data_IF_497898873888
#
_entry.id   IF_497898873888
#
_cell.length_a   1.000
_cell.length_b   1.000
_cell.length_c   1.000
_cell.angle_alpha   90.00
_cell.angle_beta   90.00
_cell.angle_gamma   90.00
#
_symmetry.space_group_name_H-M   'P 1'
#
loop_
_entity.id
_entity.type
_entity.pdbx_description
1 polymer ?
#
# COMPACT_ATOMS: atom_id res chain seq x y z
N UNK A 1 -2.31 -7.73 -9.00
CA UNK A 1 -1.65 -8.27 -7.01
C UNK A 1 -0.64 -7.42 -7.33
N UNK A 2 -0.61 -7.17 -5.57
CA UNK A 2 0.45 -6.28 -5.02
C UNK A 2 1.59 -6.95 -4.82
N UNK A 3 2.49 -6.11 -5.13
CA UNK A 3 4.05 -6.16 -4.87
C UNK A 3 4.26 -5.62 -3.29
N UNK A 4 4.01 -6.70 -2.33
CA UNK A 4 4.36 -5.80 -0.81
C UNK A 4 5.75 -6.01 -0.37
N UNK A 5 6.89 -6.48 -1.40
CA UNK A 5 7.95 -6.05 -0.66
C UNK A 5 8.39 -4.34 -1.15
N UNK A 6 7.50 -4.15 -2.33
CA UNK A 6 8.13 -3.10 -2.77
C UNK A 6 6.94 -1.68 -1.91
N UNK A 7 5.81 -2.26 -1.49
CA UNK A 7 5.02 -1.32 -0.67
C UNK A 7 5.82 -1.34 0.64
N UNK A 8 6.49 -2.46 1.41
CA UNK A 8 7.03 -2.18 2.56
C UNK A 8 8.34 -1.08 2.09
N UNK A 9 8.95 -1.25 1.11
CA UNK A 9 10.12 -0.18 0.85
C UNK A 9 9.31 1.06 0.58
N UNK A 10 8.52 1.24 -0.04
CA UNK A 10 7.90 2.60 -0.06
C UNK A 10 7.74 3.15 1.17
N UNK A 11 6.81 2.40 2.35
CA UNK A 11 6.69 2.68 3.23
C UNK A 11 7.63 3.10 4.11
N UNK A 12 8.83 2.33 4.11
CA UNK A 12 10.40 2.45 4.97
C UNK A 12 11.34 3.72 4.79
N UNK A 13 10.67 4.12 3.14
CA UNK A 13 11.41 5.08 2.75
C UNK A 13 10.92 6.24 3.34
N UNK A 14 9.69 6.31 3.49
CA UNK A 14 8.54 7.25 4.00
C UNK A 14 8.41 7.75 5.63
N UNK A 15 9.05 6.31 5.51
CA UNK A 15 9.06 6.58 7.56
C UNK A 15 7.15 6.30 8.35
N UNK A 16 6.79 5.61 7.05
CA UNK A 16 5.13 5.26 7.21
C UNK A 16 5.23 3.85 7.92
N UNK A 17 4.80 3.46 9.38
CA UNK A 17 4.70 2.53 10.03
C UNK A 17 3.27 1.87 9.32
N UNK A 18 3.14 0.37 9.52
CA UNK A 18 1.58 0.00 9.41
C UNK A 18 0.53 0.56 10.08
N UNK A 19 1.00 1.00 11.54
CA UNK A 19 -0.19 1.98 12.06
C UNK A 19 -0.65 2.72 11.26
N UNK A 20 0.25 4.14 10.71
CA UNK A 20 0.46 5.27 9.79
C UNK A 20 -0.15 5.19 8.73
N UNK A 21 -0.29 3.55 7.89
CA UNK A 21 -0.75 3.04 6.64
C UNK A 21 -2.31 2.70 7.41
N UNK A 22 -2.56 2.18 7.70
CA UNK A 22 -4.04 1.62 8.37
C UNK A 22 -4.80 3.11 8.71
N UNK A 23 -4.00 3.99 9.55
CA UNK A 23 -4.85 5.40 9.66
C UNK A 23 -4.85 6.15 7.77
N UNK A 24 -4.21 6.17 6.68
CA UNK A 24 -4.21 6.16 5.80
C UNK A 24 -5.55 6.12 5.40
N UNK A 25 -5.47 4.88 5.05
CA UNK A 25 -6.59 3.55 4.89
C UNK A 25 -8.53 3.99 5.52
N UNK A 26 -8.03 4.38 6.99
CA UNK A 26 -9.37 4.56 7.92
C UNK A 26 -9.57 3.17 8.52
N UNK A 27 -9.00 2.76 8.43
CA UNK A 27 -8.49 0.87 8.66
C UNK A 27 -8.11 0.84 10.09
N UNK A 28 -7.91 -0.56 10.66
CA UNK A 28 -7.29 -0.97 11.97
C UNK A 28 -5.89 -1.07 11.70
N UNK A 29 -5.18 -1.35 12.68
CA UNK A 29 -3.73 -1.54 12.18
C UNK A 29 -4.04 -3.44 11.60
N UNK A 30 -4.51 -4.16 12.46
CA UNK A 30 -4.85 -5.43 11.67
C UNK A 30 -5.29 -5.68 10.73
N UNK A 31 -6.89 -5.00 10.22
CA UNK A 31 -6.98 -5.06 9.13
C UNK A 31 -6.20 -4.54 8.20
N UNK A 32 -5.03 -3.38 7.97
CA UNK A 32 -4.15 -3.27 7.06
C UNK A 32 -3.50 -4.19 7.04
N UNK A 33 -2.49 -4.88 8.20
CA UNK A 33 -1.63 -6.33 7.87
C UNK A 33 -2.58 -7.05 7.25
N UNK A 34 -3.75 -7.50 7.61
CA UNK A 34 -4.52 -8.75 6.62
C UNK A 34 -4.62 -8.47 5.25
N UNK A 35 -5.07 -7.14 5.52
CA UNK A 35 -4.66 -6.85 3.64
C UNK A 35 -3.80 -6.90 2.93
N UNK A 36 -2.64 -6.35 3.78
CA UNK A 36 -1.21 -6.25 2.52
C UNK A 36 -0.74 -8.43 3.03
N UNK A 37 -0.83 -8.47 3.51
CA UNK A 37 -0.76 -10.04 3.31
C UNK A 37 -1.61 -11.25 2.38
N UNK A 38 -2.71 -10.58 2.24
CA UNK A 38 -3.57 -10.96 0.94
C UNK A 38 -3.23 -10.06 -0.20
N UNK A 39 -2.65 -8.81 -0.49
CA UNK A 39 -2.50 -8.81 -1.09
C UNK A 39 -3.53 -7.88 -2.26
N UNK A 40 -4.35 -7.85 -1.43
CA UNK A 40 -6.09 -7.03 -1.86
C UNK A 40 -5.99 -5.73 -0.84
N UNK A 41 -6.38 -4.28 -1.82
CA UNK A 41 -7.09 -3.63 -1.13
C UNK A 41 -8.06 -2.79 -2.41
N UNK A 42 -8.67 -2.06 -1.89
CA UNK A 42 -10.00 -1.56 -2.49
C UNK A 42 -9.14 -0.55 -2.92
N UNK A 43 -10.01 0.11 -4.14
CA UNK A 43 -9.24 0.98 -5.16
C UNK A 43 -9.33 2.87 -4.25
N UNK A 44 -10.56 2.71 -2.98
CA UNK A 44 -10.52 4.06 -2.50
C UNK A 44 -9.24 4.26 -1.36
N UNK A 45 -8.92 2.85 -1.20
CA UNK A 45 -7.56 2.50 -0.07
C UNK A 45 -6.56 2.78 -1.03
N UNK A 46 -6.19 2.07 -2.21
CA UNK A 46 -5.42 2.60 -3.12
C UNK A 46 -4.93 3.56 -3.50
N UNK A 47 -5.62 4.52 -3.90
CA UNK A 47 -5.68 6.04 -4.14
C UNK A 47 -4.80 6.60 -2.89
N UNK A 48 -5.29 6.48 -1.28
CA UNK A 48 -5.35 7.13 -0.41
C UNK A 48 -3.78 7.05 -0.06
N UNK A 49 -3.33 5.65 -0.81
CA UNK A 49 -1.79 5.52 0.25
C UNK A 49 -0.91 5.76 -1.49
N UNK A 50 -1.82 5.90 -2.72
CA UNK A 50 -0.49 6.83 -3.88
C UNK A 50 -0.65 7.89 -3.41
N UNK A 51 -1.19 8.69 -3.03
CA UNK A 51 -1.17 10.02 -1.99
C UNK A 51 -0.19 10.29 -1.44
N UNK A 52 -0.51 9.77 -0.15
CA UNK A 52 0.30 9.22 1.16
C UNK A 52 2.01 9.29 0.98
N UNK A 53 1.79 7.71 0.20
CA UNK A 53 3.40 7.44 -0.42
C UNK A 53 4.00 8.33 -1.23
N UNK A 54 3.17 9.17 -2.22
CA UNK A 54 3.85 10.23 -3.10
C UNK A 54 4.83 9.18 -4.41
N UNK A 55 3.74 8.31 -5.02
CA UNK A 55 4.31 6.90 -5.71
C UNK A 55 4.30 7.63 -7.12
N UNK A 56 5.33 7.49 -7.46
CA UNK A 56 5.84 7.81 -8.88
C UNK A 56 5.09 6.96 -9.95
N UNK A 57 5.06 5.78 -10.00
CA UNK A 57 4.31 5.21 -10.57
C UNK A 57 3.70 3.96 -9.68
N UNK A 58 2.60 3.98 -9.42
CA UNK A 58 1.62 3.48 -8.53
C UNK A 58 1.79 2.16 -9.00
N UNK A 59 1.39 1.74 -10.93
CA UNK A 59 1.46 0.62 -11.55
C UNK A 59 2.10 -0.50 -10.84
N UNK A 60 3.50 -0.14 -10.19
CA UNK A 60 4.73 -1.06 -10.28
C UNK A 60 4.20 -1.89 -8.95
N UNK A 61 3.41 -1.26 -8.12
CA UNK A 61 3.37 -1.81 -6.78
C UNK A 61 2.06 -2.32 -6.69
N UNK A 62 0.74 -1.91 -6.84
CA UNK A 62 -0.37 -2.11 -7.15
C UNK A 62 -0.68 -3.10 -8.16
N UNK A 63 -0.64 -2.87 -9.32
CA UNK A 63 -0.77 -3.75 -10.49
C UNK A 63 0.51 -4.62 -11.17
N UNK A 64 0.82 -4.97 -10.38
CA UNK A 64 2.64 -6.00 -10.94
C UNK A 64 2.48 -6.72 -12.25
N UNK A 65 1.64 -7.50 -11.85
CA UNK A 65 1.26 -8.22 -12.83
C UNK A 65 0.73 -7.92 -14.08
N UNK A 66 0.41 -6.64 -14.12
CA UNK A 66 0.19 -5.54 -15.82
C UNK A 66 1.02 -5.17 -16.05
N UNK A 67 2.18 -4.65 -15.45
CA UNK A 67 3.12 -4.13 -15.81
C UNK A 67 4.50 -5.33 -16.06
N UNK A 68 4.36 -5.68 -17.31
CA UNK A 68 5.30 -6.35 -18.21
C UNK A 68 5.95 -5.50 -19.62
#
# INVERSE_FOLDING_TARGET
MIDVNKLRGKMAEKGRSGQDMARVIKKTPKTFYAKMKMGKFDSDEISAMVADLELDNPLEIFFAEEVT
#
